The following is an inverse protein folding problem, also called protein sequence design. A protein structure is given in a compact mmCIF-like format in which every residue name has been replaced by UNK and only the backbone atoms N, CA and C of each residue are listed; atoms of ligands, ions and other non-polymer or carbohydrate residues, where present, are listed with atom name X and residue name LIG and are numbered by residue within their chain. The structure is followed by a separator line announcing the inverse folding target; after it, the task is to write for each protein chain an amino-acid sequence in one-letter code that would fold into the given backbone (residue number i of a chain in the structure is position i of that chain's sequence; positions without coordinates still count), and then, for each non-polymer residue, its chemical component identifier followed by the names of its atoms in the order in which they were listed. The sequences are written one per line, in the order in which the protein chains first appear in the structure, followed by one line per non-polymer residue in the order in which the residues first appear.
data_IF_084323111316
#
_entry.id   IF_084323111316
#
_cell.length_a   1.000
_cell.length_b   1.000
_cell.length_c   1.000
_cell.angle_alpha   90.00
_cell.angle_beta   90.00
_cell.angle_gamma   90.00
#
_symmetry.space_group_name_H-M   'P 1'
#
loop_
_entity.id
_entity.type
_entity.pdbx_description
1 polymer ?
#
# COMPACT_ATOMS: atom_id res chain seq x y z
N UNK A 1 0.39 8.40 10.24
CA UNK A 1 0.88 8.76 8.84
C UNK A 1 -0.51 9.42 7.98
N UNK A 2 -1.58 9.88 8.95
CA UNK A 2 -2.90 10.88 8.00
C UNK A 2 -2.57 11.85 8.21
N UNK A 3 -1.94 12.96 9.58
CA UNK A 3 -2.06 13.74 9.36
C UNK A 3 -0.46 14.74 8.56
N UNK A 4 0.63 13.49 8.63
CA UNK A 4 1.48 14.42 8.05
C UNK A 4 0.92 13.96 6.39
N UNK A 5 1.06 13.03 5.83
CA UNK A 5 0.66 13.47 4.81
C UNK A 5 -0.75 14.52 4.22
N UNK A 6 -1.72 14.59 5.02
CA UNK A 6 -3.12 15.48 4.85
C UNK A 6 -1.87 16.84 4.34
N UNK A 7 -0.76 17.49 5.61
CA UNK A 7 -0.47 18.30 5.53
C UNK A 7 0.62 18.79 4.33
N UNK A 8 1.04 17.18 4.33
CA UNK A 8 1.94 17.46 3.03
C UNK A 8 0.73 17.90 1.13
N UNK A 9 -0.61 16.94 1.54
CA UNK A 9 -0.77 17.20 0.17
C UNK A 9 -1.92 18.59 0.24
N UNK A 10 -2.01 19.23 1.45
CA UNK A 10 -2.60 20.67 1.44
C UNK A 10 -1.49 21.94 1.63
N UNK A 11 -0.28 21.11 1.64
CA UNK A 11 0.86 22.14 1.14
C UNK A 11 0.94 21.75 -0.49
N UNK A 12 0.68 22.00 -1.25
CA UNK A 12 0.18 21.05 -3.05
C UNK A 12 1.22 20.26 -3.49
N UNK A 13 1.36 19.06 -2.58
CA UNK A 13 2.25 18.17 -3.25
C UNK A 13 1.02 16.84 -3.62
N UNK A 14 1.65 16.59 -5.12
CA UNK A 14 0.90 15.27 -5.52
C UNK A 14 0.66 13.77 -5.27
N UNK A 15 -0.57 13.90 -4.98
CA UNK A 15 -0.76 12.45 -4.05
C UNK A 15 -0.02 11.29 -4.85
N UNK A 16 -0.34 11.07 -6.23
CA UNK A 16 0.54 10.67 -6.68
C UNK A 16 2.04 10.10 -7.00
N UNK A 17 2.47 11.18 -6.68
CA UNK A 17 4.17 11.66 -6.88
C UNK A 17 4.16 10.93 -4.92
N UNK A 18 3.44 11.27 -4.23
CA UNK A 18 3.62 11.00 -3.17
C UNK A 18 3.81 8.98 -2.87
N UNK A 19 2.99 8.58 -3.23
CA UNK A 19 2.78 7.32 -3.42
C UNK A 19 3.83 6.70 -3.89
N UNK A 20 4.11 7.18 -5.07
CA UNK A 20 5.20 6.41 -5.73
C UNK A 20 6.77 6.80 -5.36
N UNK A 21 6.64 7.75 -4.25
CA UNK A 21 8.12 7.57 -3.74
C UNK A 21 7.97 6.88 -2.59
N UNK A 22 7.11 6.81 -1.94
CA UNK A 22 6.83 5.60 -0.42
C UNK A 22 7.23 4.12 -1.34
N UNK A 23 6.90 3.88 -2.28
CA UNK A 23 6.66 2.21 -2.81
C UNK A 23 8.42 2.52 -3.47
N UNK A 24 8.51 3.13 -4.18
CA UNK A 24 10.14 3.43 -4.13
C UNK A 24 11.00 2.89 -3.18
N UNK A 25 11.01 3.71 -2.73
CA UNK A 25 11.51 3.81 -0.89
C UNK A 25 11.99 2.70 -0.35
N UNK A 26 10.22 1.74 -0.28
CA UNK A 26 10.08 1.12 0.60
C UNK A 26 11.19 -0.41 -0.46
N UNK A 27 11.27 0.02 -1.81
CA UNK A 27 11.38 -1.31 -2.63
C UNK A 27 13.04 -1.18 -2.45
N UNK A 28 14.11 0.11 -3.18
CA UNK A 28 15.30 0.25 -2.41
C UNK A 28 15.35 -0.53 -1.00
N UNK A 29 14.83 0.12 0.22
CA UNK A 29 15.29 -0.45 1.33
C UNK A 29 15.24 -2.20 1.43
N UNK A 30 14.07 -2.79 1.04
CA UNK A 30 13.76 -4.16 1.10
C UNK A 30 14.72 -5.15 0.01
N UNK A 31 14.92 -4.58 -1.24
CA UNK A 31 15.77 -5.24 -2.36
C UNK A 31 17.28 -6.02 -1.41
N UNK A 32 17.82 -4.92 -1.03
CA UNK A 32 19.24 -5.44 -0.12
C UNK A 32 18.99 -6.64 0.68
N UNK A 33 17.63 -5.67 1.63
CA UNK A 33 17.85 -6.99 2.80
C UNK A 33 17.00 -8.22 2.48
N UNK A 34 16.50 -8.57 0.93
CA UNK A 34 15.75 -9.70 0.93
C UNK A 34 16.76 -10.56 -0.10
N UNK A 35 17.73 -9.85 -0.73
CA UNK A 35 19.00 -10.50 -1.35
C UNK A 35 20.12 -10.81 -0.21
N UNK A 36 20.45 -10.39 0.87
CA UNK A 36 21.17 -10.22 2.37
C UNK A 36 20.70 -11.81 3.03
N UNK A 37 19.42 -11.65 3.07
CA UNK A 37 18.48 -12.80 4.08
C UNK A 37 18.64 -13.89 3.27
N UNK A 38 18.18 -13.68 2.21
CA UNK A 38 17.04 -14.87 1.77
C UNK A 38 17.75 -15.49 0.34
N UNK A 39 18.48 -14.41 -0.21
CA UNK A 39 19.30 -15.15 -1.78
C UNK A 39 19.09 -16.62 -1.66
N UNK A 40 20.00 -17.47 -0.49
CA UNK A 40 20.35 -18.83 -0.15
C UNK A 40 19.08 -19.84 -0.62
N UNK A 41 17.94 -19.53 0.45
CA UNK A 41 16.76 -19.73 0.49
C UNK A 41 15.68 -19.92 -0.53
N UNK A 42 16.11 -18.81 -1.41
CA UNK A 42 14.67 -18.50 -2.13
C UNK A 42 14.30 -19.13 -3.64
N UNK A 43 13.00 -19.69 -3.56
CA UNK A 43 12.73 -20.34 -4.71
C UNK A 43 12.64 -19.92 -5.71
N UNK A 44 13.15 -20.63 -6.55
CA UNK A 44 12.95 -19.62 -8.17
C UNK A 44 11.52 -18.90 -8.36
N UNK A 45 11.14 -18.10 -8.77
CA UNK A 45 10.12 -17.08 -9.14
C UNK A 45 10.37 -17.68 -11.08
N UNK A 46 9.04 -18.23 -11.25
CA UNK A 46 9.22 -17.97 -12.61
C UNK A 46 8.31 -16.98 -12.97
N UNK A 47 8.53 -16.53 -14.16
CA UNK A 47 7.68 -15.11 -14.77
C UNK A 47 6.27 -15.16 -14.87
N UNK A 48 5.87 -15.69 -14.72
CA UNK A 48 4.33 -15.81 -14.82
C UNK A 48 3.90 -15.79 -13.27
N UNK A 49 4.45 -16.46 -12.52
CA UNK A 49 4.22 -15.93 -11.19
C UNK A 49 4.64 -14.62 -10.52
N UNK A 50 5.32 -13.82 -11.13
CA UNK A 50 6.07 -12.65 -10.48
C UNK A 50 4.94 -11.75 -11.15
N UNK A 51 4.29 -11.68 -12.98
CA UNK A 51 3.69 -11.42 -13.25
C UNK A 51 2.36 -11.34 -12.66
N UNK A 52 1.94 -12.54 -12.30
CA UNK A 52 0.56 -12.86 -11.49
C UNK A 52 0.46 -11.67 -10.05
N UNK A 53 1.98 -11.81 -9.46
CA UNK A 53 1.86 -10.96 -8.05
C UNK A 53 2.10 -9.28 -8.36
N UNK A 54 2.93 -9.02 -9.66
CA UNK A 54 2.83 -7.87 -9.96
C UNK A 54 1.42 -7.32 -10.54
N UNK A 55 0.85 -7.91 -11.41
CA UNK A 55 -0.46 -7.69 -11.29
C UNK A 55 -1.30 -7.25 -10.04
N UNK A 56 -1.34 -8.13 -9.11
CA UNK A 56 -2.04 -8.15 -8.26
C UNK A 56 -1.98 -6.85 -7.27
N UNK A 57 -0.24 -6.70 -6.90
CA UNK A 57 0.21 -6.03 -6.27
C UNK A 57 -0.25 -4.14 -6.83
N UNK A 58 -0.34 -4.17 -8.21
CA UNK A 58 -0.57 -3.16 -9.05
C UNK A 58 -1.90 -2.66 -8.62
N UNK A 59 -2.71 -3.64 -9.09
CA UNK A 59 -4.36 -3.28 -9.09
C UNK A 59 -4.85 -3.16 -7.57
N UNK A 60 -4.30 -4.18 -6.77
CA UNK A 60 -4.62 -4.65 -5.51
C UNK A 60 -4.16 -3.00 -4.68
N UNK A 61 -2.91 -3.29 -4.47
CA UNK A 61 -2.43 -2.73 -3.34
C UNK A 61 -1.88 -1.27 -3.76
N UNK A 62 -1.70 -0.88 -5.17
CA UNK A 62 -1.34 0.65 -5.06
C UNK A 62 -2.30 1.09 -5.89
N UNK A 63 -3.89 0.59 -6.55
CA UNK A 63 -4.92 1.57 -6.70
C UNK A 63 -5.67 2.04 -5.41
N UNK A 64 -5.64 0.94 -4.44
CA UNK A 64 -6.32 1.15 -3.34
C UNK A 64 -5.64 2.36 -2.76
N UNK A 65 -4.08 2.13 -2.50
CA UNK A 65 -3.33 3.69 -1.76
C UNK A 65 -3.79 4.94 -3.14
N UNK A 66 -3.55 4.99 -3.93
CA UNK A 66 -4.01 5.93 -4.96
C UNK A 66 -5.60 6.73 -4.34
N UNK A 67 -6.19 5.69 -4.76
CA UNK A 67 -7.58 6.27 -4.10
C UNK A 67 -7.70 6.53 -2.71
N UNK A 68 -7.22 5.97 -1.69
CA UNK A 68 -7.06 6.91 -0.37
C UNK A 68 -6.34 7.87 -0.34
N UNK A 69 -5.00 8.16 -0.97
CA UNK A 69 -4.45 9.78 -1.06
C UNK A 69 -5.50 10.30 -2.03
N UNK A 70 -6.18 10.01 -2.76
CA UNK A 70 -7.47 10.76 -3.27
C UNK A 70 -8.06 11.26 -2.63
N UNK A 71 -8.96 10.11 -1.65
CA UNK A 71 -10.15 10.35 -0.59
C UNK A 71 -9.34 11.23 0.24
N UNK A 72 -8.55 11.12 0.80
CA UNK A 72 -7.57 11.82 1.85
C UNK A 72 -7.34 13.29 1.37
N UNK A 73 -7.30 13.99 0.31
CA UNK A 73 -7.34 15.45 -0.09
C UNK A 73 -8.78 15.66 -0.15
N UNK A 74 -9.66 15.00 -0.48
CA UNK A 74 -10.91 15.70 -0.43
C UNK A 74 -11.79 15.63 1.12
N UNK A 75 -11.20 14.90 1.84
CA UNK A 75 -11.53 14.37 3.52
C UNK A 75 -10.93 14.91 4.36
N UNK A 76 -11.28 14.90 5.65
CA UNK A 76 -10.46 15.15 7.10
C UNK A 76 -9.29 13.92 7.16
N UNK A 77 -8.40 13.87 7.97
CA UNK A 77 -7.70 13.08 8.14
C UNK A 77 -8.21 12.21 9.54
N UNK A 78 -9.18 12.63 10.25
CA UNK A 78 -10.33 12.44 11.33
C UNK A 78 -10.57 11.15 10.32
N UNK A 79 -11.72 11.75 9.36
CA UNK A 79 -12.76 10.60 8.86
C UNK A 79 -11.70 9.31 8.38
N UNK A 80 -10.36 9.60 7.54
CA UNK A 80 -9.78 8.67 6.95
C UNK A 80 -8.70 7.72 8.27
N UNK A 81 -8.86 7.95 9.23
CA UNK A 81 -8.64 7.48 10.42
C UNK A 81 -9.48 6.94 11.11
N UNK A 82 -10.66 7.02 10.86
CA UNK A 82 -12.11 6.19 11.52
C UNK A 82 -12.07 5.00 10.69
N UNK A 83 -11.98 5.21 9.29
CA UNK A 83 -12.06 4.61 8.02
C UNK A 83 -11.55 3.33 8.45
N UNK A 84 -10.17 3.62 8.61
CA UNK A 84 -8.89 2.63 8.76
C UNK A 84 -9.05 1.74 10.09
N UNK A 85 -9.83 2.33 11.20
CA UNK A 85 -10.09 1.78 12.24
C UNK A 85 -11.12 0.89 12.15
N UNK A 86 -12.22 0.94 11.16
CA UNK A 86 -13.37 0.14 10.83
C UNK A 86 -12.22 -1.32 9.95
N UNK A 87 -11.17 -1.14 9.58
CA UNK A 87 -10.85 -2.00 8.69
C UNK A 87 -10.94 -3.75 9.28
N UNK A 88 -10.23 -4.22 10.80
CA UNK A 88 -10.40 -5.26 11.16
C UNK A 88 -11.63 -5.62 11.13
N UNK A 89 -12.88 -5.02 11.54
CA UNK A 89 -14.11 -5.28 11.24
C UNK A 89 -14.26 -6.02 10.19
N UNK A 90 -14.67 -5.12 9.18
CA UNK A 90 -14.78 -5.96 7.77
C UNK A 90 -14.01 -6.62 7.79
N UNK A 91 -12.66 -7.32 7.59
CA UNK A 91 -11.86 -8.49 7.36
C UNK A 91 -12.74 -9.25 7.95
N UNK A 92 -12.79 -9.18 9.31
CA UNK A 92 -13.64 -10.08 10.31
C UNK A 92 -15.10 -10.53 9.84
N UNK A 93 -16.17 -9.88 9.22
CA UNK A 93 -17.37 -9.92 8.68
C UNK A 93 -16.55 -11.01 7.41
N UNK A 94 -15.85 -10.42 6.71
CA UNK A 94 -15.51 -11.27 5.00
C UNK A 94 -14.85 -12.77 5.10
N UNK A 95 -14.04 -13.01 6.69
CA UNK A 95 -13.40 -13.81 7.19
C UNK A 95 -14.88 -14.93 7.61
N UNK A 96 -15.64 -14.42 8.40
CA UNK A 96 -17.17 -15.28 8.97
C UNK A 96 -18.13 -15.57 7.63
N UNK A 97 -18.21 -14.57 6.72
CA UNK A 97 -18.90 -15.01 5.48
C UNK A 97 -18.11 -15.98 4.49
N UNK A 98 -16.71 -15.71 4.09
CA UNK A 98 -15.95 -16.96 3.11
C UNK A 98 -15.60 -18.10 3.90
N UNK A 99 -15.13 -17.98 5.24
CA UNK A 99 -14.96 -19.20 5.90
C UNK A 99 -15.71 -20.40 5.79
#
# INVERSE_FOLDING_TARGET
MHLLSKAAFDGGMNNFIFIFYRQVTATTFLVPLSLFLEWKNAPQLSFVTFCKIFLLSLFGITLSLDIYGLALVYTSATLAAATTNCLPVITFFLAVLLG
#
